data_IF_166686743083
#
_entry.id   IF_166686743083
#
_cell.length_a   1.000
_cell.length_b   1.000
_cell.length_c   1.000
_cell.angle_alpha   90.00
_cell.angle_beta   90.00
_cell.angle_gamma   90.00
#
_symmetry.space_group_name_H-M   'P 1'
#
loop_
_entity.id
_entity.type
_entity.pdbx_description
1 polymer ?
#
# COMPACT_ATOMS: atom_id res chain seq x y z
N UNK A 1 3.80 -7.94 -8.62
CA UNK A 1 4.46 -6.95 -7.97
C UNK A 1 4.05 -5.94 -7.46
N UNK A 2 3.95 -5.29 -6.74
CA UNK A 2 3.60 -4.17 -6.34
C UNK A 2 5.04 -3.04 -6.56
N UNK A 3 5.48 -2.66 -7.57
CA UNK A 3 6.97 -2.19 -8.05
C UNK A 3 6.86 -0.84 -8.32
N UNK A 4 7.90 -0.17 -7.90
CA UNK A 4 8.07 1.32 -9.00
C UNK A 4 8.60 0.63 -10.67
N UNK A 5 8.24 1.76 -11.38
CA UNK A 5 8.75 1.51 -12.97
C UNK A 5 10.27 1.20 -13.42
N UNK A 6 10.29 0.09 -13.97
CA UNK A 6 12.05 -0.34 -14.21
C UNK A 6 12.95 0.51 -14.20
N UNK A 7 13.62 0.46 -13.16
CA UNK A 7 14.51 1.32 -13.30
C UNK A 7 14.31 2.51 -12.35
N UNK A 8 13.67 2.04 -11.35
CA UNK A 8 13.15 3.43 -10.29
C UNK A 8 12.78 3.15 -9.11
N UNK A 9 13.02 4.10 -7.92
CA UNK A 9 12.52 3.39 -6.35
C UNK A 9 11.38 4.27 -6.28
N UNK A 10 10.55 3.33 -5.40
CA UNK A 10 9.46 3.88 -5.02
C UNK A 10 9.85 4.97 -3.90
N UNK A 11 10.78 4.30 -3.17
CA UNK A 11 10.77 5.60 -2.34
C UNK A 11 12.15 5.80 -2.27
N UNK A 12 12.58 7.28 -2.60
CA UNK A 12 13.69 7.61 -2.34
C UNK A 12 14.54 8.01 -1.31
N UNK A 13 13.83 8.39 0.00
CA UNK A 13 14.53 9.12 0.94
C UNK A 13 13.43 8.29 2.06
N UNK A 14 13.57 8.44 3.60
CA UNK A 14 13.23 8.18 4.45
C UNK A 14 11.70 8.44 5.13
N UNK A 15 11.43 9.90 4.45
CA UNK A 15 10.23 10.71 4.47
C UNK A 15 9.04 9.50 3.62
N UNK A 16 9.34 9.57 2.37
CA UNK A 16 8.48 8.57 1.79
C UNK A 16 8.17 7.55 2.70
N UNK A 17 9.31 6.52 2.81
CA UNK A 17 8.95 5.57 4.04
C UNK A 17 7.62 6.01 5.12
N UNK A 18 8.24 6.97 6.18
CA UNK A 18 7.40 7.19 6.92
C UNK A 18 5.49 7.84 6.20
N UNK A 19 5.57 8.63 5.65
CA UNK A 19 4.50 8.76 4.73
C UNK A 19 3.17 7.85 4.28
N UNK A 20 4.50 6.54 3.79
CA UNK A 20 3.34 5.20 3.53
C UNK A 20 3.04 4.83 4.44
N UNK A 21 3.89 4.29 5.79
CA UNK A 21 3.68 3.89 6.55
C UNK A 21 2.37 4.50 7.56
N UNK A 22 2.05 5.39 7.64
CA UNK A 22 1.33 6.90 7.65
C UNK A 22 -0.06 6.63 6.82
N UNK A 23 0.43 6.26 5.66
CA UNK A 23 -1.20 6.53 4.68
C UNK A 23 -2.20 4.82 5.19
N UNK A 24 -0.70 3.70 5.17
CA UNK A 24 -1.41 2.75 5.36
C UNK A 24 -1.98 2.61 6.21
N UNK A 25 -1.71 3.10 7.86
CA UNK A 25 -2.77 3.16 8.57
C UNK A 25 -4.17 3.84 8.76
N UNK A 26 -3.72 5.08 8.13
CA UNK A 26 -5.05 5.50 7.51
C UNK A 26 -6.43 4.87 6.68
N UNK A 27 -5.45 4.20 5.78
CA UNK A 27 -6.23 3.29 4.65
C UNK A 27 -7.05 2.14 5.08
N UNK A 28 -6.42 1.70 6.20
CA UNK A 28 -6.78 0.72 7.40
C UNK A 28 -7.88 1.06 7.96
N UNK A 29 -8.02 2.41 8.67
CA UNK A 29 -9.00 2.85 9.20
C UNK A 29 -10.16 3.22 7.88
N UNK A 30 -10.11 3.95 7.18
CA UNK A 30 -10.88 4.44 6.54
C UNK A 30 -11.63 3.08 5.76
N UNK A 31 -10.91 1.90 5.31
CA UNK A 31 -11.11 0.88 4.45
C UNK A 31 -11.68 -0.71 5.86
N UNK A 32 -11.67 -0.24 7.15
CA UNK A 32 -11.66 -1.68 8.04
C UNK A 32 -10.81 -2.81 7.67
N UNK A 33 -9.90 -2.76 7.09
CA UNK A 33 -8.95 -3.77 7.04
C UNK A 33 -8.17 -3.79 7.80
N UNK A 34 -7.74 -5.16 8.06
CA UNK A 34 -6.39 -5.62 9.39
C UNK A 34 -5.07 -5.71 8.24
N UNK A 35 -3.92 -4.87 8.66
CA UNK A 35 -2.54 -5.11 7.55
C UNK A 35 -1.99 -5.86 9.34
N UNK A 36 -1.58 -7.17 9.07
CA UNK A 36 -0.75 -8.41 9.48
C UNK A 36 0.55 -7.91 9.91
N UNK A 37 1.44 -8.19 8.34
CA UNK A 37 2.68 -7.89 7.49
C UNK A 37 3.10 -7.00 6.91
N UNK A 38 3.57 -6.14 6.80
CA UNK A 38 4.40 -5.60 5.80
C UNK A 38 6.38 -5.39 5.71
N UNK A 39 6.41 -5.71 4.58
CA UNK A 39 8.04 -4.81 4.67
C UNK A 39 8.12 -4.17 2.86
N UNK A 40 8.84 -3.16 3.23
CA UNK A 40 9.28 -2.16 2.07
C UNK A 40 10.39 -1.99 1.48
N UNK A 41 10.80 -2.30 0.14
CA UNK A 41 11.65 -2.08 0.02
C UNK A 41 12.07 -1.04 -1.23
N UNK A 42 13.19 -0.68 -1.32
CA UNK A 42 13.13 0.68 -2.46
C UNK A 42 12.37 0.41 -3.75
N UNK A 43 12.27 -0.67 -3.99
CA UNK A 43 11.58 -0.62 -5.49
C UNK A 43 10.35 -0.88 -5.39
N UNK A 44 10.16 -2.18 -4.67
CA UNK A 44 8.94 -2.70 -4.31
C UNK A 44 8.59 -2.88 -2.52
N UNK A 45 6.79 -2.74 -3.02
CA UNK A 45 6.25 -3.35 -1.06
C UNK A 45 5.35 -4.92 -1.27
N UNK A 46 5.56 -5.42 0.27
CA UNK A 46 4.58 -6.88 0.21
C UNK A 46 3.84 -6.03 1.58
N UNK A 47 2.43 -6.38 1.63
CA UNK A 47 1.77 -6.05 2.58
C UNK A 47 0.69 -6.95 2.13
N UNK A 48 0.68 -7.30 3.73
CA UNK A 48 -0.02 -8.90 4.23
C UNK A 48 -1.74 -8.32 4.69
N UNK A 49 -2.59 -8.52 4.01
CA UNK A 49 -3.99 -7.54 4.81
C UNK A 49 -4.72 -8.52 4.49
N UNK A 50 -5.80 -8.57 5.70
CA UNK A 50 -6.81 -9.00 5.84
C UNK A 50 -8.02 -8.30 5.50
N UNK A 51 -9.14 -8.49 4.33
CA UNK A 51 -10.11 -7.66 4.57
C UNK A 51 -11.81 -8.19 4.80
N UNK A 52 -12.09 -8.17 5.61
CA UNK A 52 -13.33 -8.86 5.99
C UNK A 52 -14.32 -8.44 5.36
N UNK A 53 -14.76 -7.43 4.50
CA UNK A 53 -15.55 -7.19 3.47
C UNK A 53 -15.28 -6.99 2.08
N UNK A 54 -14.52 -7.93 2.00
CA UNK A 54 -13.70 -7.84 0.61
C UNK A 54 -13.38 -6.29 -0.43
N UNK A 55 -13.21 -5.93 0.23
CA UNK A 55 -13.02 -4.49 -0.24
C UNK A 55 -11.60 -4.16 -0.18
N UNK A 56 -10.86 -5.40 -0.35
CA UNK A 56 -9.25 -4.57 -0.40
C UNK A 56 -8.59 -4.64 -1.82
N UNK A 57 -9.67 -4.87 -3.04
CA UNK A 57 -9.28 -4.20 -4.50
C UNK A 57 -9.38 -2.77 -4.68
N UNK A 58 -10.43 -2.26 -3.49
CA UNK A 58 -10.98 -0.52 -3.61
C UNK A 58 -9.34 0.25 -2.05
N UNK A 59 -8.89 -0.48 -1.05
CA UNK A 59 -7.98 -0.79 -0.55
C UNK A 59 -6.63 -0.13 -1.45
N UNK A 60 -6.54 -0.88 -1.83
CA UNK A 60 -5.83 -1.47 -2.66
C UNK A 60 -5.20 -0.14 -3.97
N UNK A 61 -6.37 0.12 -4.50
CA UNK A 61 -6.32 1.39 -5.36
C UNK A 61 -6.10 3.16 -4.98
N UNK A 62 -7.03 2.80 -3.54
CA UNK A 62 -6.48 3.94 -2.53
C UNK A 62 -5.10 4.09 -2.33
N UNK A 63 -4.61 3.17 -1.66
CA UNK A 63 -3.55 3.51 -1.26
C UNK A 63 -2.83 3.86 -2.31
N UNK A 64 -2.42 2.92 -3.61
CA UNK A 64 -1.39 3.47 -4.30
C UNK A 64 -1.74 5.15 -5.55
N UNK A 65 -3.29 5.07 -5.09
CA UNK A 65 -3.20 6.42 -6.03
C UNK A 65 -3.46 7.56 -4.83
N UNK A 66 -3.12 7.76 -4.04
CA UNK A 66 -2.71 8.75 -2.67
C UNK A 66 -1.22 8.97 -2.65
N UNK A 67 -0.53 7.35 -2.46
CA UNK A 67 1.15 7.65 -2.91
C UNK A 67 1.57 8.43 -3.53
N UNK A 68 1.16 7.92 -4.68
CA UNK A 68 1.43 8.41 -6.01
C UNK A 68 1.61 9.95 -6.44
N UNK A 69 0.27 10.66 -5.63
CA UNK A 69 0.06 12.12 -5.56
C UNK A 69 1.38 12.60 -4.57
N UNK A 70 1.31 12.19 -3.17
CA UNK A 70 1.95 12.56 -2.28
C UNK A 70 3.01 12.94 -3.03
N UNK A 71 3.95 11.11 -3.61
CA UNK A 71 5.18 11.11 -3.96
C UNK A 71 5.24 11.89 -4.87
N UNK A 72 5.02 12.53 -5.92
CA UNK A 72 4.91 13.36 -7.12
C UNK A 72 4.81 15.03 -6.69
N UNK A 73 4.43 15.25 -5.21
CA UNK A 73 4.37 17.00 -5.15
C UNK A 73 5.38 16.54 -4.29
N UNK A 74 5.72 15.69 -3.48
CA UNK A 74 7.22 16.30 -2.97
C UNK A 74 8.27 15.74 -3.40
N UNK A 75 8.51 15.16 -4.81
CA UNK A 75 9.40 14.93 -5.39
C UNK A 75 9.12 15.99 -7.17
N UNK A 76 8.17 16.94 -6.83
CA UNK A 76 8.17 17.36 -8.15
C UNK A 76 7.78 16.99 -9.75
N UNK A 77 7.39 15.57 -9.54
CA UNK A 77 7.14 14.98 -10.74
C UNK A 77 5.54 15.27 -11.07
N UNK A 78 5.35 15.09 -12.78
CA UNK A 78 3.92 15.80 -12.80
C UNK A 78 3.58 14.01 -13.52
N UNK A 79 4.08 12.97 -13.04
CA UNK A 79 3.66 11.84 -13.22
C UNK A 79 2.37 11.64 -13.28
N UNK A 80 1.92 10.54 -14.34
CA UNK A 80 0.26 10.32 -14.26
C UNK A 80 0.46 9.38 -12.56
N UNK A 81 -0.99 9.37 -11.95
CA UNK A 81 -0.98 8.94 -11.11
C UNK A 81 -1.06 7.00 -11.24
N UNK A 82 -0.50 6.55 -12.02
CA UNK A 82 -0.81 5.08 -11.92
C UNK A 82 0.91 4.62 -13.08
N UNK A 83 1.38 5.98 -12.92
CA UNK A 83 2.81 5.24 -13.22
C UNK A 83 3.68 4.34 -12.72
N UNK A 84 3.78 4.94 -11.65
CA UNK A 84 4.58 4.11 -10.64
C UNK A 84 4.54 2.68 -9.94
N UNK A 85 2.91 2.51 -10.09
CA UNK A 85 2.14 0.90 -9.29
C UNK A 85 1.71 -0.23 -10.40
N UNK A 86 2.07 -0.72 -10.72
CA UNK A 86 1.39 -1.97 -11.22
C UNK A 86 0.88 -2.59 -10.74
N UNK A 87 0.13 -2.51 -9.77
CA UNK A 87 -0.96 -3.28 -8.96
C UNK A 87 -1.42 -4.56 -9.35
N UNK A 88 -0.97 -6.00 -9.49
CA UNK A 88 -1.83 -7.04 -9.70
C UNK A 88 -1.62 -7.90 -9.01
N UNK A 89 -3.38 -7.37 -8.15
CA UNK A 89 -3.78 -8.11 -6.63
C UNK A 89 -3.59 -9.56 -6.84
N UNK A 90 -2.51 -10.05 -6.06
CA UNK A 90 -2.23 -11.56 -5.55
C UNK A 90 -2.95 -11.97 -4.70
N UNK A 91 -4.70 -12.39 -4.70
CA UNK A 91 -5.85 -12.84 -4.02
C UNK A 91 -5.21 -14.27 -3.29
N UNK A 92 -4.53 -14.38 -2.01
CA UNK A 92 -4.96 -15.02 -1.41
C UNK A 92 -5.70 -15.33 -0.40
N UNK A 93 -6.69 -15.71 -0.69
CA UNK A 93 -7.88 -16.07 0.14
C UNK A 93 -7.77 -16.51 1.47
N UNK A 94 -7.30 -16.36 2.71
CA UNK A 94 -7.16 -16.85 3.97
C UNK A 94 -8.51 -17.02 4.57
N UNK A 95 -9.11 -18.40 4.86
CA UNK A 95 -10.24 -18.59 5.73
C UNK A 95 -9.46 -17.98 7.23
N UNK A 96 -10.59 -17.36 7.96
CA UNK A 96 -10.19 -16.75 9.41
C UNK A 96 -10.53 -17.86 10.15
N UNK A 97 -8.53 -17.92 10.79
CA UNK A 97 -9.75 -18.33 12.13
C UNK A 97 -9.79 -17.31 13.09
N UNK A 98 -10.90 -17.62 13.75
CA UNK A 98 -10.99 -16.81 14.84
C UNK A 98 -9.64 -16.42 15.67
N UNK A 99 -10.03 -14.49 16.05
CA UNK A 99 -8.94 -13.99 16.71
C UNK A 99 -9.30 -13.18 17.36
N UNK A 100 -9.44 -13.82 18.85
CA UNK A 100 -9.43 -13.14 20.10
C UNK A 100 -9.03 -12.07 19.97
N UNK A 101 -10.00 -11.22 20.65
CA UNK A 101 -9.05 -9.49 20.96
C UNK A 101 -7.97 -9.95 22.02
N UNK A 102 -6.84 -9.20 22.06
CA UNK A 102 -5.74 -9.03 23.24
C UNK A 102 -5.85 -7.64 23.30
N UNK A 103 -6.25 -6.87 24.15
CA UNK A 103 -6.14 -5.73 24.59
C UNK A 103 -4.70 -5.20 24.59
#
# INVERSE_FOLDING_TARGET
>A
MNSARRGENLFADDTDYQQFIELIQETVKLFHVNVVAFCLMSTHYHVMVQAPHANLSRCMRHLNGVYTQMYNLHHGRDDTPGSICLVKPQGVSFKSPEMELAL
#
